data_IF_061563979712
#
_entry.id   IF_061563979712
#
_cell.length_a   1.000
_cell.length_b   1.000
_cell.length_c   1.000
_cell.angle_alpha   90.00
_cell.angle_beta   90.00
_cell.angle_gamma   90.00
#
_symmetry.space_group_name_H-M   'P 1'
#
loop_
_entity.id
_entity.type
_entity.pdbx_description
1 polymer ?
#
# COMPACT_ATOMS: atom_id res chain seq x y z
N UNK A 1 20.72 7.96 9.51
CA UNK A 1 20.48 8.01 8.42
C UNK A 1 20.33 6.57 7.86
N UNK A 2 19.60 6.19 6.57
CA UNK A 2 19.43 4.87 6.19
C UNK A 2 19.31 5.41 4.45
N UNK A 3 19.64 4.90 3.79
CA UNK A 3 19.94 5.30 2.07
C UNK A 3 18.53 5.48 1.23
N UNK A 4 17.92 5.89 0.99
CA UNK A 4 16.66 6.17 0.36
C UNK A 4 16.45 4.54 -0.64
N UNK A 5 15.51 3.32 0.01
CA UNK A 5 14.63 2.66 -0.88
C UNK A 5 13.81 2.88 -1.92
N UNK A 6 14.20 4.08 -2.82
CA UNK A 6 12.60 4.07 -3.50
C UNK A 6 12.28 3.21 -4.51
N UNK A 7 13.19 2.33 -4.89
CA UNK A 7 12.94 1.13 -6.02
C UNK A 7 13.83 0.25 -5.63
N UNK A 8 13.64 -1.40 -6.43
CA UNK A 8 14.47 -2.03 -6.36
C UNK A 8 14.76 -2.66 -7.49
N UNK A 9 15.66 -3.71 -7.66
CA UNK A 9 15.74 -3.92 -9.25
C UNK A 9 14.43 -5.12 -9.54
N UNK A 10 14.14 -4.78 -10.75
CA UNK A 10 12.79 -5.87 -10.99
C UNK A 10 13.12 -7.05 -10.74
N UNK A 11 14.00 -7.18 -11.58
CA UNK A 11 14.40 -8.98 -11.48
C UNK A 11 14.67 -9.19 -9.84
N UNK A 12 13.95 -10.73 -9.61
CA UNK A 12 14.34 -11.47 -8.25
C UNK A 12 12.75 -10.52 -7.12
N UNK A 13 11.87 -9.52 -7.44
CA UNK A 13 10.63 -9.07 -6.50
C UNK A 13 9.93 -10.37 -6.67
N UNK A 14 10.03 -11.68 -7.30
CA UNK A 14 9.02 -12.64 -7.78
C UNK A 14 8.23 -12.97 -8.87
N UNK A 15 6.85 -13.42 -8.97
CA UNK A 15 6.00 -13.07 -9.68
C UNK A 15 5.14 -12.26 -9.88
N UNK A 16 5.41 -11.22 -10.91
CA UNK A 16 4.63 -10.23 -11.11
C UNK A 16 3.55 -10.44 -11.86
N UNK A 17 2.30 -9.83 -11.17
CA UNK A 17 0.64 -10.34 -12.02
C UNK A 17 0.00 -9.08 -12.72
N UNK A 18 0.55 -8.92 -13.73
CA UNK A 18 0.24 -7.59 -14.57
C UNK A 18 -0.67 -7.33 -14.78
N UNK A 19 -1.61 -6.19 -14.56
CA UNK A 19 -2.81 -5.54 -14.95
C UNK A 19 -2.35 -5.20 -16.42
N UNK A 20 -3.83 -5.91 -17.13
CA UNK A 20 -4.16 -5.25 -18.45
C UNK A 20 -4.40 -3.63 -18.66
N UNK A 21 -4.28 -2.77 -17.58
CA UNK A 21 -4.66 -1.53 -17.74
C UNK A 21 -3.21 -0.90 -18.24
N UNK A 22 -4.44 0.29 -18.91
CA UNK A 22 -2.81 1.12 -18.58
C UNK A 22 -2.52 2.12 -17.20
N UNK A 23 -1.30 2.51 -16.88
CA UNK A 23 -1.01 3.50 -15.76
C UNK A 23 -0.67 4.59 -16.00
N UNK A 24 -1.39 5.79 -15.89
CA UNK A 24 -1.21 6.79 -15.67
C UNK A 24 0.47 7.65 -15.39
N UNK A 25 1.02 6.76 -14.21
CA UNK A 25 1.86 7.25 -13.32
C UNK A 25 3.49 5.89 -13.90
N UNK A 26 3.35 5.03 -14.60
CA UNK A 26 4.23 3.72 -14.69
C UNK A 26 3.83 2.29 -15.90
N UNK A 27 4.86 2.35 -16.66
CA UNK A 27 4.75 1.35 -17.82
C UNK A 27 4.02 0.07 -17.82
N UNK A 28 4.08 -0.37 -16.54
CA UNK A 28 3.57 -0.99 -15.99
C UNK A 28 2.95 -1.35 -14.43
N UNK A 29 1.55 -2.47 -14.23
CA UNK A 29 1.16 -1.90 -12.90
C UNK A 29 0.46 -3.31 -12.73
N UNK A 30 0.62 -3.87 -11.30
CA UNK A 30 0.44 -5.03 -10.95
C UNK A 30 0.66 -5.53 -9.56
N UNK A 31 0.73 -7.09 -9.41
CA UNK A 31 1.31 -7.22 -7.98
C UNK A 31 2.26 -8.06 -7.68
N UNK A 32 2.93 -8.06 -6.41
CA UNK A 32 3.61 -9.26 -6.25
C UNK A 32 3.54 -9.38 -4.64
N UNK A 33 3.77 -10.93 -4.24
CA UNK A 33 3.52 -10.93 -3.07
C UNK A 33 2.42 -10.54 -1.98
N UNK A 34 1.64 -10.30 -2.53
CA UNK A 34 0.37 -9.26 -1.83
C UNK A 34 0.66 -8.28 -1.45
N UNK A 35 1.42 -7.27 -2.41
CA UNK A 35 1.44 -5.76 -2.32
C UNK A 35 1.29 -5.29 -4.26
N UNK A 36 0.60 -4.08 -3.85
CA UNK A 36 0.49 -3.70 -5.38
C UNK A 36 1.83 -3.07 -6.13
N UNK A 37 2.54 -3.10 -7.07
CA UNK A 37 3.73 -3.16 -7.25
C UNK A 37 3.36 -2.19 -8.68
N UNK A 38 4.83 -1.53 -9.18
CA UNK A 38 5.17 -0.70 -10.89
C UNK A 38 6.58 -1.39 -11.04
N UNK A 39 6.26 -1.57 -12.18
CA UNK A 39 7.80 -1.48 -12.63
C UNK A 39 8.40 -0.79 -14.27
N UNK A 40 9.23 -0.66 -14.17
CA UNK A 40 9.51 -0.01 -16.02
C UNK A 40 10.66 -1.49 -16.24
N UNK A 41 9.93 -1.79 -17.57
CA UNK A 41 10.83 -2.61 -17.95
C UNK A 41 11.99 -2.38 -18.79
N UNK A 42 12.21 -1.34 -19.04
CA UNK A 42 13.34 -0.70 -19.70
C UNK A 42 14.28 -0.42 -18.40
N UNK A 43 13.51 0.26 -17.95
CA UNK A 43 14.90 0.92 -16.80
C UNK A 43 15.31 -0.76 -15.87
N UNK A 44 14.81 -1.36 -15.96
CA UNK A 44 14.68 -3.08 -14.99
C UNK A 44 14.33 -2.72 -13.81
N UNK A 45 13.90 -1.91 -13.41
CA UNK A 45 13.27 -1.25 -11.74
C UNK A 45 11.92 -1.95 -11.51
N UNK A 46 11.87 -2.06 -10.10
CA UNK A 46 9.99 -1.99 -9.62
C UNK A 46 10.28 -1.51 -8.48
N UNK A 47 9.00 -0.88 -7.82
CA UNK A 47 8.80 0.22 -6.90
C UNK A 47 7.46 -0.55 -6.33
N UNK A 48 7.01 0.03 -5.01
CA UNK A 48 5.74 0.20 -4.60
C UNK A 48 4.85 1.06 -4.47
N UNK A 49 3.89 1.34 -5.40
CA UNK A 49 2.83 2.60 -5.12
C UNK A 49 2.19 2.87 -4.47
N UNK A 50 2.16 3.89 -4.15
CA UNK A 50 1.31 4.85 -3.18
C UNK A 50 -0.10 4.33 -2.83
N UNK A 51 -0.67 3.54 -3.05
CA UNK A 51 -1.76 3.15 -2.53
C UNK A 51 -2.34 3.31 -1.42
N UNK A 52 -3.68 3.54 -1.56
CA UNK A 52 -4.63 3.23 -0.44
C UNK A 52 -3.65 2.05 0.31
N UNK A 53 -3.91 2.31 2.74
CA UNK A 53 -3.40 1.41 3.53
C UNK A 53 -1.65 1.75 3.02
N UNK A 54 -0.97 1.79 2.01
CA UNK A 54 0.47 1.50 2.07
C UNK A 54 1.15 2.57 2.55
N UNK A 55 2.72 2.05 3.57
CA UNK A 55 2.97 2.62 4.88
C UNK A 55 4.58 3.03 4.53
N UNK A 56 4.63 4.65 4.02
CA UNK A 56 5.66 5.34 3.74
C UNK A 56 6.36 5.75 4.94
N UNK A 57 7.67 6.09 4.98
CA UNK A 57 8.81 6.47 5.74
C UNK A 57 9.02 8.31 5.28
N UNK A 58 8.78 9.38 6.38
CA UNK A 58 8.59 10.45 5.98
C UNK A 58 10.33 10.42 5.71
N UNK A 59 10.67 11.52 4.98
CA UNK A 59 11.98 12.35 4.90
C UNK A 59 11.97 14.21 4.82
N UNK A 60 12.59 14.54 5.20
CA UNK A 60 13.56 15.53 4.69
C UNK A 60 13.56 15.73 3.53
N UNK A 61 14.18 17.00 2.30
CA UNK A 61 14.53 17.40 1.25
C UNK A 61 15.32 16.36 0.55
N UNK A 62 16.61 15.94 1.44
CA UNK A 62 17.48 15.10 1.39
C UNK A 62 17.00 13.78 1.00
N UNK A 63 17.34 12.49 0.55
CA UNK A 63 16.99 11.29 -0.17
C UNK A 63 17.24 10.36 1.46
N UNK A 64 18.27 10.94 1.60
CA UNK A 64 18.49 9.62 2.96
C UNK A 64 18.57 9.89 4.21
N UNK A 65 17.18 11.00 4.13
CA UNK A 65 17.07 12.05 6.11
C UNK A 65 15.95 10.93 6.39
N UNK A 66 15.66 9.77 5.84
CA UNK A 66 14.11 8.93 6.13
C UNK A 66 15.29 7.98 7.32
N UNK A 67 14.40 7.91 8.27
CA UNK A 67 15.11 6.98 9.47
C UNK A 67 14.28 6.35 10.23
N UNK A 68 13.01 6.28 9.91
CA UNK A 68 12.09 5.24 10.48
C UNK A 68 11.10 5.71 11.78
N UNK A 69 11.51 6.88 12.07
CA UNK A 69 11.03 7.59 13.70
C UNK A 69 9.95 8.50 12.75
N UNK A 70 9.60 8.73 11.76
CA UNK A 70 8.10 9.13 10.90
C UNK A 70 7.73 8.24 10.06
N UNK A 71 6.89 8.05 10.39
CA UNK A 71 5.70 7.01 9.28
C UNK A 71 4.66 7.94 8.97
N UNK A 72 3.84 7.29 7.71
CA UNK A 72 2.55 7.53 7.74
C UNK A 72 1.68 6.63 6.87
N UNK A 73 0.32 6.71 6.49
CA UNK A 73 -0.61 5.73 6.14
C UNK A 73 -1.04 6.51 4.81
N UNK A 74 -0.90 6.13 3.49
CA UNK A 74 -2.40 6.63 2.96
C UNK A 74 -3.57 6.56 2.92
N UNK A 75 -4.41 7.67 3.61
CA UNK A 75 -5.57 7.10 4.20
C UNK A 75 -6.18 7.64 2.86
N UNK A 76 -6.11 8.19 2.09
CA UNK A 76 -7.59 8.58 1.01
C UNK A 76 -6.93 8.12 -0.50
N UNK A 77 -7.65 9.26 -1.55
CA UNK A 77 -6.64 8.67 -2.48
C UNK A 77 -5.35 8.62 -3.07
N UNK A 78 -4.86 7.83 -4.44
CA UNK A 78 -3.23 7.23 -4.06
C UNK A 78 -2.57 8.56 -4.56
N UNK A 79 -1.43 9.26 -3.49
CA UNK A 79 -0.31 10.57 -4.09
C UNK A 79 0.56 9.84 -4.63
N UNK A 80 0.18 9.06 -5.98
CA UNK A 80 1.28 8.46 -6.73
C UNK A 80 2.54 9.45 -7.12
N UNK A 81 1.99 10.29 -7.38
CA UNK A 81 3.30 11.67 -7.24
C UNK A 81 4.34 11.05 -6.30
N UNK A 82 4.40 10.76 -5.35
CA UNK A 82 5.30 10.35 -4.36
C UNK A 82 5.71 9.18 -4.70
N UNK A 83 5.49 8.17 -5.55
CA UNK A 83 6.08 7.29 -6.28
C UNK A 83 7.52 6.89 -6.81
N UNK A 84 9.02 6.32 -6.38
CA UNK A 84 10.28 6.27 -6.66
C UNK A 84 10.88 7.76 -5.96
N UNK A 85 10.00 8.45 -5.08
CA UNK A 85 10.06 9.67 -4.79
C UNK A 85 10.29 9.55 -2.80
N UNK A 86 10.02 8.40 -2.61
CA UNK A 86 9.60 8.20 -0.79
C UNK A 86 9.52 6.90 -0.68
N UNK A 87 10.54 6.19 0.51
CA UNK A 87 10.39 4.95 0.70
C UNK A 87 9.32 4.70 1.46
N UNK A 88 8.42 3.95 0.42
CA UNK A 88 7.90 2.69 1.01
C UNK A 88 7.59 0.64 1.75
N UNK A 89 7.10 0.97 3.24
CA UNK A 89 8.08 -0.12 3.85
C UNK A 89 7.03 -1.12 4.21
N UNK A 90 5.92 -0.99 3.59
CA UNK A 90 4.69 -1.85 4.47
C UNK A 90 3.50 -1.21 3.80
N UNK A 91 2.35 -2.48 4.10
CA UNK A 91 0.81 -1.84 4.29
C UNK A 91 0.31 -2.45 5.25
N UNK A 92 -0.79 -1.46 5.55
CA UNK A 92 -2.27 -1.84 6.94
C UNK A 92 -2.56 -2.98 6.14
N UNK A 93 -2.68 -4.39 6.59
CA UNK A 93 -3.42 -5.07 6.51
C UNK A 93 -4.47 -5.18 7.59
N UNK A 94 -4.46 -4.84 8.28
CA UNK A 94 -6.05 -4.84 9.45
C UNK A 94 -5.82 -3.20 10.12
N UNK A 95 -7.07 -2.74 10.83
CA UNK A 95 -6.82 -1.37 11.53
C UNK A 95 -6.88 -0.64 10.41
N UNK A 96 -7.09 -0.59 9.22
CA UNK A 96 -6.75 0.83 8.51
C UNK A 96 -8.44 1.82 8.69
N UNK A 97 -9.69 1.62 8.85
CA UNK A 97 -10.69 2.24 9.42
C UNK A 97 -10.21 3.06 10.34
N UNK A 98 -9.39 2.93 11.65
CA UNK A 98 -8.99 3.31 12.82
C UNK A 98 -7.97 4.22 12.52
N UNK A 99 -7.35 4.38 11.28
CA UNK A 99 -6.12 5.31 11.03
C UNK A 99 -6.79 6.67 10.33
N UNK A 100 -7.87 5.92 9.24
CA UNK A 100 -8.41 7.06 8.26
C UNK A 100 -9.50 8.12 8.64
N UNK A 101 -10.08 7.62 9.79
CA UNK A 101 -10.75 8.59 10.60
C UNK A 101 -10.37 9.31 11.55
N UNK A 102 -8.80 9.19 11.97
CA UNK A 102 -8.05 10.49 12.81
C UNK A 102 -8.61 11.86 12.42
N UNK A 103 -8.51 12.75 12.86
CA UNK A 103 -9.10 14.11 13.22
C UNK A 103 -8.01 14.61 12.00
N UNK A 104 -8.13 15.74 11.20
CA UNK A 104 -7.19 16.49 10.52
C UNK A 104 -6.36 17.65 10.96
N UNK A 105 -5.36 17.39 11.01
CA UNK A 105 -4.57 18.84 11.40
C UNK A 105 -4.75 19.69 10.84
N UNK A 106 -5.07 21.27 11.55
CA UNK A 106 -5.21 22.70 10.81
C UNK A 106 -4.18 23.23 10.91
N UNK A 107 -2.79 22.76 11.33
CA UNK A 107 -1.71 23.61 11.36
C UNK A 107 -0.95 23.64 10.06
N UNK A 108 0.35 24.44 9.77
CA UNK A 108 0.96 24.27 8.53
C UNK A 108 1.54 22.59 8.44
N UNK A 109 1.43 22.57 6.97
CA UNK A 109 1.23 21.34 6.35
C UNK A 109 0.63 20.27 6.98
N UNK A 110 -0.72 20.60 7.63
CA UNK A 110 -1.69 19.81 8.22
C UNK A 110 -1.02 18.61 9.71
N UNK A 111 -0.15 19.33 10.18
CA UNK A 111 -0.08 19.28 11.61
C UNK A 111 -1.28 19.45 12.10
N UNK A 112 -1.08 19.35 13.84
CA UNK A 112 -2.24 19.07 14.78
C UNK A 112 -1.20 20.04 15.72
N UNK A 113 -2.37 21.60 16.43
CA UNK A 113 -1.63 22.50 16.54
C UNK A 113 -1.80 22.42 18.09
N UNK A 114 -2.68 21.27 18.82
CA UNK A 114 -2.95 20.98 19.87
C UNK A 114 -2.24 19.67 20.66
N UNK A 115 -2.13 19.65 21.61
CA UNK A 115 -1.47 18.32 22.42
C UNK A 115 -2.48 17.03 22.06
N UNK A 116 -3.69 17.47 22.42
CA UNK A 116 -4.72 16.60 22.83
C UNK A 116 -5.37 16.16 21.04
N UNK A 117 -5.04 16.54 20.35
CA UNK A 117 -5.35 15.88 18.90
C UNK A 117 -4.69 14.80 18.53
N UNK A 118 -3.31 14.70 19.13
CA UNK A 118 -2.38 13.51 18.67
C UNK A 118 -2.48 12.04 19.52
N UNK A 119 -3.03 11.85 18.82
CA UNK A 119 -3.47 9.99 19.36
C UNK A 119 -1.73 9.38 19.65
N UNK A 120 -1.46 8.79 21.13
CA UNK A 120 -0.47 8.38 20.45
C UNK A 120 -0.23 6.86 20.43
N UNK A 121 0.82 6.42 20.10
CA UNK A 121 1.16 5.11 19.83
C UNK A 121 1.57 4.57 21.16
N UNK A 122 0.42 3.92 21.81
CA UNK A 122 0.94 3.23 23.46
C UNK A 122 1.87 1.88 23.24
N UNK A 123 1.85 1.55 22.51
CA UNK A 123 2.75 0.29 21.85
C UNK A 123 2.90 -0.30 20.81
N UNK A 124 4.30 -0.59 20.50
CA UNK A 124 4.54 -1.06 18.94
C UNK A 124 5.60 -2.78 19.30
N UNK A 125 4.83 -3.31 18.67
CA UNK A 125 5.60 -4.92 18.83
C UNK A 125 5.59 -5.87 17.75
N UNK A 126 6.49 -6.66 17.55
CA UNK A 126 6.94 -7.28 15.69
C UNK A 126 6.27 -8.87 16.69
N UNK A 127 5.52 -8.99 15.50
CA UNK A 127 4.62 -10.49 15.59
C UNK A 127 5.43 -11.48 16.02
N UNK A 128 7.27 -11.59 15.30
CA UNK A 128 8.13 -12.25 15.89
C UNK A 128 8.02 -11.96 17.74
N UNK A 129 8.08 -11.33 18.19
CA UNK A 129 8.33 -11.22 20.01
C UNK A 129 7.22 -11.22 20.32
N UNK A 130 6.09 -11.57 19.98
CA UNK A 130 4.30 -11.64 20.38
C UNK A 130 4.67 -13.07 21.04
N UNK A 131 4.23 -13.66 22.29
CA UNK A 131 3.81 -15.03 22.19
C UNK A 131 2.79 -15.24 21.33
N UNK A 132 3.36 -16.92 21.01
CA UNK A 132 2.30 -17.34 19.19
C UNK A 132 0.92 -17.42 19.84
N UNK A 133 0.14 -17.63 21.02
CA UNK A 133 -1.07 -17.61 21.62
C UNK A 133 -1.50 -15.94 21.48
N UNK A 134 -0.99 -15.00 21.71
CA UNK A 134 -1.60 -13.73 21.12
C UNK A 134 -0.61 -13.21 20.04
N UNK A 135 -0.16 -13.59 19.26
CA UNK A 135 -0.25 -13.43 17.69
C UNK A 135 -1.38 -13.27 16.89
N UNK A 136 -2.16 -12.42 16.12
CA UNK A 136 -2.93 -12.36 15.19
C UNK A 136 -2.32 -13.26 14.15
N UNK A 137 -3.32 -14.01 13.60
CA UNK A 137 -3.34 -14.99 12.81
C UNK A 137 -3.53 -14.16 11.13
N UNK A 138 -2.87 -13.31 10.50
CA UNK A 138 -3.69 -12.87 9.55
C UNK A 138 -3.16 -13.77 8.05
N UNK A 139 -3.96 -14.21 7.19
CA UNK A 139 -3.20 -14.40 5.61
C UNK A 139 -3.67 -13.70 4.87
N UNK A 140 -2.37 -13.41 4.18
CA UNK A 140 -2.86 -12.56 2.77
C UNK A 140 -3.16 -13.53 2.05
N UNK A 141 -4.26 -12.93 0.83
CA UNK A 141 -4.29 -14.03 -0.14
C UNK A 141 -3.05 -13.75 -1.28
N UNK A 142 -2.87 -14.99 -2.23
CA UNK A 142 -1.60 -15.14 -2.95
C UNK A 142 -1.88 -14.15 -4.58
N UNK A 143 -1.28 -13.58 -4.33
CA UNK A 143 -1.45 -12.83 -5.95
C UNK A 143 -0.99 -13.13 -6.81
N UNK A 144 -0.61 -13.83 -7.28
CA UNK A 144 0.16 -14.99 -8.20
C UNK A 144 -0.94 -16.22 -8.68
N UNK A 145 -1.90 -16.21 -7.95
CA UNK A 145 -2.96 -17.74 -7.96
C UNK A 145 -4.42 -16.92 -8.67
N UNK A 146 -4.91 -17.92 -9.01
CA UNK A 146 -6.26 -17.86 -10.10
C UNK A 146 -7.85 -17.25 -9.51
N UNK A 147 -7.41 -17.68 -8.19
CA UNK A 147 -8.81 -16.82 -7.42
C UNK A 147 -8.10 -15.12 -7.49
N UNK A 148 -6.73 -14.91 -7.19
CA UNK A 148 -6.88 -13.19 -7.19
C UNK A 148 -7.20 -12.70 -8.54
N UNK A 149 -6.62 -13.36 -9.62
CA UNK A 149 -7.49 -13.00 -11.26
C UNK A 149 -8.95 -12.75 -10.98
N UNK A 150 -9.84 -14.01 -10.41
CA UNK A 150 -10.95 -13.60 -10.09
C UNK A 150 -11.72 -12.37 -9.22
N UNK A 151 -10.92 -11.93 -8.39
CA UNK A 151 -11.04 -10.93 -7.89
C UNK A 151 -10.83 -9.29 -8.47
N UNK A 152 -9.88 -9.59 -9.21
CA UNK A 152 -9.44 -8.38 -10.34
C UNK A 152 -10.75 -8.10 -11.72
N UNK A 153 -10.92 -9.68 -11.71
CA UNK A 153 -12.56 -9.67 -12.99
C UNK A 153 -13.31 -8.96 -12.37
N UNK A 154 -13.75 -9.80 -11.37
CA UNK A 154 -15.12 -9.57 -10.22
C UNK A 154 -15.21 -7.58 -9.99
N UNK A 155 -14.15 -7.11 -9.43
CA UNK A 155 -14.00 -5.90 -9.34
C UNK A 155 -14.00 -5.00 -10.63
N UNK A 156 -13.14 -5.34 -11.18
CA UNK A 156 -13.18 -4.66 -12.79
C UNK A 156 -14.68 -4.24 -13.33
N UNK A 157 -15.50 -5.57 -13.33
CA UNK A 157 -16.98 -5.65 -13.79
C UNK A 157 -17.95 -6.34 -12.91
N UNK A 158 -17.73 -5.21 -11.82
CA UNK A 158 -18.85 -5.68 -11.03
C UNK A 158 -20.24 -6.00 -11.73
N UNK A 159 -20.26 -7.53 -11.95
CA UNK A 159 -22.07 -8.00 -12.01
C UNK A 159 -22.88 -7.39 -11.70
N UNK A 160 -23.96 -8.49 -11.56
CA UNK A 160 -25.68 -7.94 -10.93
C UNK A 160 -26.73 -7.27 -11.47
N UNK A 161 -27.92 -7.53 -11.45
CA UNK A 161 -29.08 -6.26 -12.19
C UNK A 161 -28.46 -5.21 -11.69
N UNK A 162 -27.80 -4.67 -10.50
CA UNK A 162 -27.43 -3.14 -9.91
C UNK A 162 -26.86 -2.72 -11.22
N UNK A 163 -25.29 -3.35 -11.76
CA UNK A 163 -24.75 -2.60 -12.03
C UNK A 163 -25.13 -2.31 -13.82
N UNK A 164 -25.31 -1.30 -14.09
CA UNK A 164 -26.41 -1.15 -15.68
C UNK A 164 -25.27 -0.65 -17.13
N UNK A 165 -23.90 0.03 -16.53
CA UNK A 165 -22.87 0.00 -17.61
C UNK A 165 -21.60 -0.55 -16.48
N UNK A 166 -20.65 -1.39 -17.04
CA UNK A 166 -19.47 -1.78 -16.84
C UNK A 166 -18.30 -1.33 -16.57
N UNK A 167 -17.90 -0.65 -15.77
CA UNK A 167 -16.59 0.13 -16.30
C UNK A 167 -15.56 -0.47 -16.98
N UNK A 168 -15.52 -1.55 -17.02
CA UNK A 168 -14.45 -2.33 -18.10
C UNK A 168 -12.70 -2.24 -18.36
N UNK A 169 -12.47 -1.19 -16.96
CA UNK A 169 -10.87 -1.17 -16.21
C UNK A 169 -10.93 -1.05 -15.45
N UNK A 170 -10.16 -1.12 -14.03
CA UNK A 170 -9.56 -0.95 -12.80
C UNK A 170 -8.42 -0.62 -12.75
N UNK A 171 -8.24 0.97 -11.45
CA UNK A 171 -7.11 1.17 -11.44
C UNK A 171 -6.22 0.31 -10.51
N UNK A 172 -5.36 0.00 -10.00
CA UNK A 172 -4.15 -0.50 -9.89
C UNK A 172 -4.97 -0.16 -7.92
N UNK A 173 -4.86 0.90 -7.66
CA UNK A 173 -5.18 1.14 -6.37
C UNK A 173 -6.57 0.82 -5.66
N UNK A 174 -7.25 0.35 -6.27
CA UNK A 174 -8.76 -0.13 -6.35
C UNK A 174 -8.96 -1.52 -6.65
N UNK A 175 -7.42 -2.50 -6.55
CA UNK A 175 -8.07 -3.69 -6.52
C UNK A 175 -8.04 -3.75 -5.13
N UNK A 176 -8.51 -4.42 -4.70
CA UNK A 176 -8.70 -5.10 -2.97
C UNK A 176 -7.58 -6.14 -3.18
N UNK A 177 -6.54 -6.18 -2.44
CA UNK A 177 -5.51 -7.60 -1.62
C UNK A 177 -6.20 -8.39 -0.50
N UNK A 178 -7.07 -9.48 -0.71
CA UNK A 178 -7.95 -10.09 0.27
C UNK A 178 -7.15 -10.30 2.04
N UNK A 179 -7.68 -10.11 3.14
CA UNK A 179 -6.61 -10.44 4.00
C UNK A 179 -7.76 -10.91 4.99
N UNK A 180 -7.54 -12.14 5.84
CA UNK A 180 -8.42 -12.94 6.86
C UNK A 180 -7.28 -12.77 8.23
N UNK A 181 -8.27 -13.18 9.05
CA UNK A 181 -7.62 -13.26 10.13
C UNK A 181 -8.02 -15.05 10.13
N UNK A 182 -7.25 -16.16 10.74
CA UNK A 182 -7.29 -17.34 10.97
C UNK A 182 -8.13 -17.70 11.71
N UNK A 183 -9.12 -18.54 11.61
CA UNK A 183 -9.43 -18.98 13.02
C UNK A 183 -9.02 -20.41 13.37
#
# INVERSE_FOLDING_TARGET
>A
TVDAEFTVPARGTGRFTLLKERDVYAPQVGHVNGFPAARDPKAGQAWLPHCYAMVGVARDEASNTGNGSQLYAVIGHAPRHLDRNITVVGRVVSGMPLLAVMPRGTGAAGFYDKAEQRTPIASVRLAADVPPHERSRLEVMRTDSAAFQAVIEAQRNRGGPWTKVAAGAIDLCNVPIPVRERQ
#
